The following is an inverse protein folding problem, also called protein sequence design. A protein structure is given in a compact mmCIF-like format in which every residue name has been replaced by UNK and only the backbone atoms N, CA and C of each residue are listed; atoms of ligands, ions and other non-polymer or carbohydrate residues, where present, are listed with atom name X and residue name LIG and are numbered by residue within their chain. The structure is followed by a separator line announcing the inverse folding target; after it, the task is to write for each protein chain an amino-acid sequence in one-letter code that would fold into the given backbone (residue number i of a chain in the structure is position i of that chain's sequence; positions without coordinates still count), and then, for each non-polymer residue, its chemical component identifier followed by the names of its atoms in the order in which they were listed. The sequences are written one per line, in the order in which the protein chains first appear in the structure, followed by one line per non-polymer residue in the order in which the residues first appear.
data_IF_617597516725
#
_entry.id   IF_617597516725
#
_cell.length_a   1.000
_cell.length_b   1.000
_cell.length_c   1.000
_cell.angle_alpha   90.00
_cell.angle_beta   90.00
_cell.angle_gamma   90.00
#
_symmetry.space_group_name_H-M   'P 1'
#
loop_
_entity.id
_entity.type
_entity.pdbx_description
1 polymer ?
#
# COMPACT_ATOMS: atom_id res chain seq x y z
N UNK A 1 72.53 74.04 -31.26
CA UNK A 1 70.59 74.04 -31.96
C UNK A 1 70.53 72.43 -31.20
N UNK A 2 71.37 71.75 -30.64
CA UNK A 2 71.31 70.44 -30.11
C UNK A 2 71.01 70.19 -28.53
N UNK A 3 70.85 71.46 -27.94
CA UNK A 3 71.37 71.21 -26.00
C UNK A 3 69.13 71.17 -25.53
N UNK A 4 68.73 71.59 -26.51
CA UNK A 4 66.93 71.46 -26.11
C UNK A 4 66.48 69.58 -26.23
N UNK A 5 67.31 68.94 -26.94
CA UNK A 5 66.71 67.73 -27.16
C UNK A 5 67.24 66.98 -26.20
N UNK A 6 67.92 66.98 -25.06
CA UNK A 6 68.52 66.11 -24.33
C UNK A 6 68.11 65.97 -23.36
N UNK A 7 67.74 67.15 -22.82
CA UNK A 7 66.36 67.68 -21.91
C UNK A 7 65.40 66.75 -21.41
N UNK A 8 64.70 66.95 -22.66
CA UNK A 8 63.25 66.35 -22.51
C UNK A 8 62.92 64.84 -22.31
N UNK A 9 64.40 64.13 -22.67
CA UNK A 9 64.34 62.70 -22.88
C UNK A 9 64.35 62.13 -21.49
N UNK A 10 65.08 62.50 -20.00
CA UNK A 10 64.94 62.00 -18.88
C UNK A 10 63.36 62.13 -18.46
N UNK A 11 62.39 63.51 -18.74
CA UNK A 11 61.94 63.60 -18.55
C UNK A 11 60.13 63.09 -19.07
N UNK A 12 60.32 62.68 -20.07
CA UNK A 12 59.58 61.78 -20.84
C UNK A 12 59.72 60.41 -20.14
N UNK A 13 60.77 59.97 -20.15
CA UNK A 13 60.68 58.27 -19.42
C UNK A 13 60.51 58.56 -18.22
N UNK A 14 60.44 59.10 -17.38
CA UNK A 14 59.67 59.25 -16.05
C UNK A 14 58.28 59.72 -16.09
N UNK A 15 58.08 59.94 -17.14
CA UNK A 15 56.67 60.45 -17.08
C UNK A 15 55.73 59.27 -17.52
N UNK A 16 56.68 58.16 -18.37
CA UNK A 16 56.36 57.09 -19.56
C UNK A 16 56.36 55.80 -17.82
N UNK A 17 57.42 55.75 -17.04
CA UNK A 17 57.38 55.30 -15.87
C UNK A 17 56.03 55.28 -14.61
N UNK A 18 56.12 56.74 -14.91
CA UNK A 18 55.15 57.22 -13.59
C UNK A 18 53.47 56.13 -14.21
N UNK A 19 53.09 56.90 -15.46
CA UNK A 19 52.08 56.24 -16.04
C UNK A 19 52.11 54.89 -15.64
N UNK A 20 53.27 53.64 -16.06
CA UNK A 20 53.40 52.13 -15.87
C UNK A 20 52.77 51.83 -14.54
N UNK A 21 53.38 52.58 -13.50
CA UNK A 21 53.36 52.41 -11.98
C UNK A 21 51.71 52.66 -11.86
N UNK A 22 51.43 53.24 -12.50
CA UNK A 22 49.45 54.07 -11.91
C UNK A 22 49.30 52.90 -12.44
N UNK A 23 49.53 52.31 -14.12
CA UNK A 23 48.52 51.67 -14.28
C UNK A 23 48.85 50.23 -13.72
N UNK A 24 49.62 49.87 -13.40
CA UNK A 24 50.01 48.84 -12.32
C UNK A 24 49.07 48.79 -11.22
N UNK A 25 49.13 49.62 -10.28
CA UNK A 25 48.16 49.82 -8.95
C UNK A 25 47.05 50.02 -9.60
N UNK A 26 46.45 50.45 -10.68
CA UNK A 26 45.07 50.21 -10.94
C UNK A 26 44.61 48.49 -10.78
N UNK A 27 45.11 48.38 -12.11
CA UNK A 27 45.32 46.98 -12.09
C UNK A 27 45.18 45.67 -10.77
N UNK A 28 45.91 46.43 -9.98
CA UNK A 28 46.26 45.22 -8.87
C UNK A 28 45.03 45.58 -7.74
N UNK A 29 44.76 46.70 -7.67
CA UNK A 29 43.41 47.14 -6.97
C UNK A 29 42.06 46.43 -7.57
N UNK A 30 42.03 46.55 -8.64
CA UNK A 30 40.98 46.29 -9.42
C UNK A 30 41.07 44.11 -9.37
N UNK A 31 42.37 44.11 -9.63
CA UNK A 31 41.97 42.53 -9.19
C UNK A 31 41.86 41.49 -7.94
N UNK A 32 41.97 42.58 -6.94
CA UNK A 32 41.56 42.63 -5.42
C UNK A 32 40.21 42.84 -5.36
N UNK A 33 39.50 43.74 -6.22
CA UNK A 33 38.53 43.99 -5.75
C UNK A 33 37.92 42.69 -6.46
N UNK A 34 37.91 42.20 -7.35
CA UNK A 34 36.99 41.54 -8.11
C UNK A 34 37.26 39.79 -7.24
N UNK A 35 38.15 39.77 -6.24
CA UNK A 35 38.66 38.37 -5.61
C UNK A 35 37.38 38.67 -4.46
N UNK A 36 36.77 39.41 -4.21
CA UNK A 36 35.98 39.52 -3.40
C UNK A 36 34.60 38.94 -3.64
N UNK A 37 34.08 39.18 -4.95
CA UNK A 37 32.99 39.45 -5.73
C UNK A 37 32.97 37.69 -6.19
N UNK A 38 33.99 37.21 -6.99
CA UNK A 38 34.04 35.71 -6.50
C UNK A 38 34.30 35.15 -5.87
N UNK A 39 34.20 35.51 -4.76
CA UNK A 39 34.21 34.33 -3.46
C UNK A 39 32.97 34.75 -2.95
N UNK A 40 31.91 35.57 -3.15
CA UNK A 40 31.11 35.59 -2.59
C UNK A 40 29.56 34.85 -3.86
N UNK A 41 30.35 34.46 -4.88
CA UNK A 41 29.50 33.54 -5.69
C UNK A 41 30.09 32.48 -5.87
N UNK A 42 31.32 32.16 -5.32
CA UNK A 42 31.72 30.62 -4.92
C UNK A 42 31.17 30.27 -3.64
N UNK A 43 30.70 31.07 -2.69
CA UNK A 43 30.18 30.90 -1.33
C UNK A 43 28.32 29.88 -2.00
N UNK A 44 27.85 31.06 -2.95
CA UNK A 44 26.68 31.43 -3.03
C UNK A 44 25.96 30.15 -4.10
N UNK A 45 27.07 29.67 -4.90
CA UNK A 45 26.92 28.33 -5.31
C UNK A 45 27.09 26.84 -4.65
N UNK A 46 27.88 27.36 -3.69
CA UNK A 46 27.97 25.97 -2.40
C UNK A 46 26.92 26.17 -1.37
N UNK A 47 26.34 27.26 -1.27
CA UNK A 47 24.93 27.22 -0.56
C UNK A 47 23.87 26.16 -1.26
N UNK A 48 23.76 26.68 -2.44
CA UNK A 48 22.66 26.12 -3.38
C UNK A 48 23.02 24.53 -3.20
N UNK A 49 23.99 24.61 -3.86
CA UNK A 49 24.81 22.76 -3.91
C UNK A 49 24.40 21.88 -2.43
N UNK A 50 24.52 22.62 -1.43
CA UNK A 50 24.26 22.09 -0.06
C UNK A 50 23.02 22.18 0.09
N UNK A 51 22.32 22.62 -0.50
CA UNK A 51 20.62 22.93 -0.26
C UNK A 51 19.99 21.95 -1.27
N UNK A 52 20.37 21.67 -2.34
CA UNK A 52 20.07 20.53 -3.71
C UNK A 52 20.62 19.19 -2.91
N UNK A 53 21.48 19.02 -2.13
CA UNK A 53 21.84 17.54 -1.63
C UNK A 53 20.90 17.86 -0.38
N UNK A 54 20.56 18.67 0.92
CA UNK A 54 19.62 18.26 1.37
C UNK A 54 18.26 17.94 0.81
N UNK A 55 17.68 18.57 -0.21
CA UNK A 55 16.48 18.70 -0.58
C UNK A 55 16.33 17.08 -1.38
N UNK A 56 17.02 16.24 -2.09
CA UNK A 56 17.36 15.02 -2.38
C UNK A 56 17.45 14.20 -1.58
N UNK A 57 18.14 14.22 -0.33
CA UNK A 57 18.20 13.32 0.95
C UNK A 57 16.81 13.26 0.79
N UNK A 58 15.54 14.48 1.52
CA UNK A 58 14.61 14.61 1.54
C UNK A 58 13.77 13.86 0.83
N UNK A 59 13.57 14.20 -0.46
CA UNK A 59 13.43 13.22 -1.19
C UNK A 59 13.64 11.88 -1.31
N UNK A 60 14.48 11.26 -0.82
CA UNK A 60 14.61 9.77 -1.01
C UNK A 60 14.58 9.31 0.42
N UNK A 61 14.17 10.19 1.25
CA UNK A 61 13.64 9.84 2.67
C UNK A 61 11.52 9.47 2.40
N UNK A 62 11.31 10.36 1.85
CA UNK A 62 9.66 10.59 1.22
C UNK A 62 9.71 9.02 0.37
N UNK A 63 10.39 9.23 -0.29
CA UNK A 63 10.24 7.43 -1.10
C UNK A 63 10.76 6.36 -1.40
N UNK A 64 11.14 6.54 0.50
CA UNK A 64 11.03 5.36 1.32
C UNK A 64 9.83 5.28 2.09
N UNK A 65 9.27 6.14 2.51
CA UNK A 65 7.96 6.02 3.04
C UNK A 65 6.77 6.30 2.17
N UNK A 66 6.97 6.31 1.08
CA UNK A 66 5.69 6.44 0.14
C UNK A 66 5.39 4.64 -0.46
N UNK A 67 6.80 4.12 -0.45
CA UNK A 67 6.95 2.74 -1.14
C UNK A 67 6.61 2.20 0.50
N UNK A 68 7.04 2.12 1.30
CA UNK A 68 6.70 1.35 2.55
C UNK A 68 4.90 1.75 2.80
N UNK A 69 3.92 3.31 2.92
CA UNK A 69 2.53 2.86 2.47
C UNK A 69 2.34 2.11 1.87
N UNK A 70 2.82 2.19 0.23
CA UNK A 70 2.08 1.23 -0.80
C UNK A 70 1.97 -0.04 -0.29
N UNK A 71 3.34 -0.72 -0.02
CA UNK A 71 2.86 -2.19 0.72
C UNK A 71 1.63 -2.19 1.93
N UNK A 72 1.96 -0.90 2.68
CA UNK A 72 0.55 -1.15 3.70
C UNK A 72 -1.19 -1.36 2.77
N UNK A 73 -0.96 -0.26 2.09
CA UNK A 73 -2.64 0.01 1.62
C UNK A 73 -2.68 -1.59 0.59
N UNK A 74 -1.52 -2.36 0.02
CA UNK A 74 -2.05 -3.28 -0.70
C UNK A 74 -2.10 -4.52 0.26
N UNK A 75 -1.60 -4.63 1.15
CA UNK A 75 -1.76 -5.61 2.54
C UNK A 75 -3.29 -5.10 2.95
N UNK A 76 -3.49 -3.92 3.57
CA UNK A 76 -5.63 -4.17 3.77
C UNK A 76 -6.26 -4.25 2.33
N UNK A 77 -5.82 -4.12 1.01
CA UNK A 77 -6.39 -3.99 0.20
C UNK A 77 -6.71 -6.00 0.12
N UNK A 78 -5.83 -6.70 0.16
CA UNK A 78 -6.04 -8.13 0.24
C UNK A 78 -6.76 -8.36 1.55
N UNK A 79 -6.73 -7.85 2.66
CA UNK A 79 -7.25 -7.98 4.09
C UNK A 79 -8.85 -7.50 3.29
N UNK A 80 -9.28 -6.56 2.75
CA UNK A 80 -10.48 -6.07 2.34
C UNK A 80 -11.13 -7.07 1.81
N UNK A 81 -10.05 -7.50 0.65
CA UNK A 81 -10.95 -8.60 -0.83
C UNK A 81 -11.22 -9.75 -0.04
N UNK A 82 -10.49 -10.36 1.13
CA UNK A 82 -10.83 -12.01 1.94
C UNK A 82 -11.92 -11.66 2.62
N UNK A 83 -11.75 -10.43 3.14
CA UNK A 83 -13.23 -10.27 4.17
C UNK A 83 -14.72 -10.10 3.40
N UNK A 84 -14.57 -9.90 1.79
CA UNK A 84 -15.25 -9.16 1.20
C UNK A 84 -15.99 -11.04 0.67
N UNK A 85 -15.21 -11.47 0.40
CA UNK A 85 -15.35 -12.68 0.18
C UNK A 85 -16.27 -13.60 1.43
N UNK A 86 -15.53 -13.75 2.24
CA UNK A 86 -16.04 -14.19 3.32
C UNK A 86 -17.35 -13.95 3.98
N UNK A 87 -17.86 -12.41 3.60
CA UNK A 87 -19.09 -11.75 3.98
C UNK A 87 -19.26 -12.42 2.62
N UNK A 88 -19.64 -12.35 1.56
CA UNK A 88 -20.23 -13.21 0.10
C UNK A 88 -20.72 -14.75 0.49
N UNK A 89 -20.03 -15.42 1.40
CA UNK A 89 -19.94 -16.81 1.53
C UNK A 89 -21.03 -16.79 2.61
N UNK A 90 -21.01 -15.85 3.75
CA UNK A 90 -22.32 -16.12 5.00
C UNK A 90 -23.50 -15.06 4.34
N UNK A 91 -23.36 -14.13 3.87
CA UNK A 91 -24.90 -13.42 3.11
C UNK A 91 -25.58 -14.68 2.20
N UNK A 92 -25.12 -15.81 1.51
CA UNK A 92 -25.28 -16.69 1.04
C UNK A 92 -26.20 -17.57 1.92
N UNK A 93 -25.66 -18.51 2.90
CA UNK A 93 -25.34 -19.05 3.74
C UNK A 93 -26.62 -18.40 4.39
N UNK A 94 -26.80 -16.94 4.95
CA UNK A 94 -27.85 -16.93 6.05
C UNK A 94 -29.00 -17.23 4.71
N UNK A 95 -29.47 -16.78 3.39
CA UNK A 95 -30.19 -16.26 2.35
C UNK A 95 -31.06 -18.23 2.57
N UNK A 96 -29.86 -19.06 2.57
CA UNK A 96 -29.96 -20.63 2.36
C UNK A 96 -30.82 -20.61 3.78
N UNK A 97 -30.13 -20.66 5.04
CA UNK A 97 -30.93 -20.86 5.93
C UNK A 97 -31.75 -20.10 6.23
N UNK A 98 -32.66 -19.22 5.78
CA UNK A 98 -33.92 -18.37 6.06
C UNK A 98 -34.96 -19.04 5.69
N UNK A 99 -34.43 -19.57 3.98
CA UNK A 99 -35.69 -20.48 3.50
C UNK A 99 -35.76 -21.72 3.99
N UNK A 100 -34.61 -22.59 4.26
CA UNK A 100 -34.84 -23.47 5.01
C UNK A 100 -35.46 -23.28 6.38
N UNK A 101 -35.68 -22.41 7.57
CA UNK A 101 -36.40 -22.41 8.43
C UNK A 101 -37.58 -22.27 8.32
N UNK A 102 -38.12 -21.17 7.11
CA UNK A 102 -39.60 -21.25 7.07
C UNK A 102 -40.06 -22.07 5.83
N UNK A 103 -39.33 -23.06 5.57
CA UNK A 103 -39.88 -24.04 4.52
C UNK A 103 -40.30 -24.90 5.46
N UNK A 104 -39.53 -25.27 6.58
CA UNK A 104 -39.40 -26.32 7.48
C UNK A 104 -40.89 -26.24 8.63
N UNK A 105 -40.88 -24.35 8.89
CA UNK A 105 -42.41 -24.24 9.16
C UNK A 105 -43.52 -24.35 8.61
N UNK A 106 -43.47 -24.06 7.25
CA UNK A 106 -44.52 -24.39 6.46
C UNK A 106 -44.96 -26.33 6.65
N UNK A 107 -44.25 -26.97 6.14
CA UNK A 107 -43.94 -28.48 6.28
C UNK A 107 -45.13 -28.44 7.77
N UNK A 108 -44.54 -28.03 8.87
CA UNK A 108 -45.21 -28.51 9.98
C UNK A 108 -46.51 -28.36 10.20
N UNK A 109 -46.99 -27.10 9.77
CA UNK A 109 -48.31 -26.82 9.38
C UNK A 109 -49.13 -27.70 8.02
N UNK A 110 -48.73 -28.28 8.10
CA UNK A 110 -48.88 -29.33 6.36
C UNK A 110 -49.08 -28.69 5.51
N UNK A 111 -48.83 -27.95 5.12
CA UNK A 111 -48.26 -26.92 3.46
C UNK A 111 -48.36 -28.43 2.45
N UNK A 112 -48.80 -28.25 1.41
CA UNK A 112 -48.57 -29.17 0.14
C UNK A 112 -47.08 -28.87 -0.44
N UNK A 113 -46.54 -29.62 -1.45
CA UNK A 113 -45.31 -29.94 -1.77
C UNK A 113 -45.56 -28.33 -2.54
N UNK A 114 -46.49 -28.27 -3.55
CA UNK A 114 -46.68 -27.30 -4.91
C UNK A 114 -46.49 -26.03 -3.94
N UNK A 115 -46.63 -25.73 -2.87
CA UNK A 115 -47.40 -24.34 -2.02
C UNK A 115 -45.56 -24.00 -1.37
N UNK A 116 -44.84 -25.05 -1.02
CA UNK A 116 -43.15 -25.00 -0.70
C UNK A 116 -42.24 -24.60 -1.97
N UNK A 117 -42.88 -25.01 -3.01
CA UNK A 117 -41.72 -24.18 -4.10
C UNK A 117 -42.08 -23.36 -4.28
N UNK A 118 -43.40 -22.99 -4.77
CA UNK A 118 -43.79 -21.61 -4.64
C UNK A 118 -43.14 -20.49 -4.11
N UNK A 119 -43.64 -20.82 -2.80
CA UNK A 119 -43.59 -19.84 -1.79
C UNK A 119 -41.93 -19.76 -1.14
N UNK A 120 -41.05 -20.73 -0.97
CA UNK A 120 -39.46 -21.21 -0.66
C UNK A 120 -38.78 -21.19 -1.64
N UNK A 121 -39.42 -20.97 -2.95
CA UNK A 121 -38.40 -21.39 -4.28
C UNK A 121 -37.19 -22.22 -4.31
N UNK A 122 -38.12 -22.93 -3.29
CA UNK A 122 -37.37 -24.56 -3.46
C UNK A 122 -37.08 -25.64 -4.32
N UNK A 123 -36.25 -26.14 -4.69
CA UNK A 123 -36.19 -27.36 -5.75
C UNK A 123 -37.30 -28.15 -5.58
N UNK A 124 -37.85 -28.72 -6.79
CA UNK A 124 -38.52 -30.02 -6.19
C UNK A 124 -38.26 -31.29 -5.79
N UNK A 125 -36.87 -31.60 -5.70
CA UNK A 125 -36.10 -32.74 -4.85
C UNK A 125 -36.10 -32.30 -3.25
N UNK A 126 -35.71 -30.88 -3.29
CA UNK A 126 -35.60 -30.93 -1.89
C UNK A 126 -36.70 -30.68 -0.88
N UNK A 127 -38.08 -29.84 -1.48
CA UNK A 127 -39.20 -29.91 -1.03
C UNK A 127 -39.66 -31.84 -1.06
N UNK A 128 -39.18 -32.49 -1.61
CA UNK A 128 -39.52 -34.08 -1.44
C UNK A 128 -39.10 -34.59 -0.29
N UNK A 129 -38.15 -34.26 -0.10
CA UNK A 129 -37.24 -34.92 1.32
C UNK A 129 -37.78 -33.97 2.15
N UNK A 130 -37.64 -32.81 1.94
CA UNK A 130 -38.04 -32.15 3.72
C UNK A 130 -39.28 -32.79 4.05
N UNK A 131 -40.29 -33.35 3.35
CA UNK A 131 -41.87 -33.81 3.61
C UNK A 131 -41.58 -35.33 3.84
N UNK A 132 -40.54 -35.70 3.07
CA UNK A 132 -40.52 -37.35 3.77
C UNK A 132 -39.66 -37.21 4.87
N UNK A 133 -39.02 -36.01 5.14
CA UNK A 133 -38.45 -36.22 6.67
C UNK A 133 -39.29 -35.85 7.50
N UNK A 134 -40.18 -35.02 7.12
CA UNK A 134 -41.24 -34.51 8.36
C UNK A 134 -42.10 -35.66 8.50
N UNK A 135 -42.51 -36.79 7.38
CA UNK A 135 -43.16 -37.96 7.39
C UNK A 135 -42.75 -38.66 8.34
N UNK A 136 -41.38 -38.97 8.58
CA UNK A 136 -40.53 -39.89 9.21
C UNK A 136 -40.11 -39.76 10.70
N UNK A 137 -39.90 -38.22 11.11
CA UNK A 137 -40.25 -37.36 12.25
C UNK A 137 -41.55 -37.71 12.94
N UNK A 138 -42.64 -37.27 12.60
CA UNK A 138 -44.07 -37.54 12.20
C UNK A 138 -44.30 -39.18 13.10
N UNK A 139 -43.57 -39.73 12.54
CA UNK A 139 -43.77 -41.23 12.84
C UNK A 139 -44.80 -42.17 11.70
N UNK A 140 -45.06 -41.59 10.55
CA UNK A 140 -45.84 -41.86 9.74
C UNK A 140 -44.84 -43.23 8.39
N UNK A 141 -43.66 -43.46 8.64
CA UNK A 141 -42.39 -43.98 7.74
C UNK A 141 -41.71 -44.37 8.54
N UNK A 142 -40.84 -45.84 8.30
CA UNK A 142 -39.82 -46.43 9.03
C UNK A 142 -38.77 -45.80 8.47
N UNK A 143 -37.74 -44.69 9.64
CA UNK A 143 -36.47 -44.46 8.70
C UNK A 143 -35.80 -45.88 8.37
N UNK A 144 -35.17 -45.59 7.56
CA UNK A 144 -34.02 -46.62 7.68
C UNK A 144 -33.05 -46.11 8.34
N UNK A 145 -31.93 -47.14 8.89
CA UNK A 145 -30.69 -46.85 9.41
C UNK A 145 -29.96 -46.13 9.11
N UNK A 146 -29.72 -44.85 10.21
CA UNK A 146 -28.51 -43.77 9.37
C UNK A 146 -27.08 -45.25 9.93
N UNK A 147 -26.38 -45.33 8.52
CA UNK A 147 -25.46 -46.06 8.65
C UNK A 147 -24.44 -44.60 9.43
N UNK A 148 -24.06 -44.95 10.56
CA UNK A 148 -23.09 -44.31 11.40
C UNK A 148 -21.15 -44.73 10.42
N UNK A 149 -20.95 -43.36 9.87
CA UNK A 149 -19.73 -43.71 9.03
C UNK A 149 -18.57 -44.22 9.87
N UNK A 150 -17.51 -45.05 9.56
CA UNK A 150 -16.92 -46.32 10.14
C UNK A 150 -15.62 -45.53 11.22
N UNK A 151 -16.12 -44.55 11.87
CA UNK A 151 -14.66 -43.57 12.14
C UNK A 151 -14.68 -43.64 13.59
N UNK A 152 -15.81 -43.84 14.57
CA UNK A 152 -16.02 -44.19 16.24
C UNK A 152 -15.95 -45.62 16.35
N UNK A 153 -15.12 -46.86 16.24
CA UNK A 153 -14.48 -48.04 16.54
C UNK A 153 -13.42 -47.80 16.92
N UNK A 154 -12.51 -47.01 16.76
CA UNK A 154 -10.90 -46.97 17.30
C UNK A 154 -10.72 -46.86 18.28
N UNK A 155 -11.41 -46.09 19.06
CA UNK A 155 -10.96 -44.97 20.46
C UNK A 155 -12.01 -46.28 21.35
N UNK A 156 -12.07 -47.37 21.64
CA UNK A 156 -12.51 -48.45 22.63
C UNK A 156 -11.75 -49.04 22.72
N UNK A 157 -10.34 -49.30 23.47
CA UNK A 157 -9.57 -50.23 23.84
C UNK A 157 -10.02 -50.71 25.37
N UNK A 158 -10.76 -52.04 25.57
CA UNK A 158 -10.48 -51.89 26.92
C UNK A 158 -9.17 -52.33 27.46
N UNK A 159 -9.50 -51.70 28.71
CA UNK A 159 -8.42 -51.54 30.23
C UNK A 159 -8.71 -52.87 30.53
N UNK A 160 -8.03 -53.86 30.45
CA UNK A 160 -7.79 -55.18 30.81
C UNK A 160 -7.13 -55.40 32.22
N UNK A 161 -8.27 -55.59 33.33
CA UNK A 161 -8.00 -55.64 34.68
C UNK A 161 -6.56 -56.71 34.40
N UNK A 162 -6.04 -56.09 35.11
CA UNK A 162 -4.93 -57.70 35.82
C UNK A 162 -4.69 -57.13 37.12
N UNK A 163 -5.21 -58.26 37.75
CA UNK A 163 -4.81 -58.46 39.62
C UNK A 163 -2.88 -58.56 39.49
#
# INVERSE_FOLDING_TARGET
MFESAVTHTPVIAGAVVFFVLLFLIVLLRVKMSQSALIRRIRQEQQQLEKDLLKSSKQVLEVRSVVVGLGQKVGEQQDIIQHLNERITELEQVDNDGRLYSRASKMVKLGADINELIEECELPKAEAELMMSLQNKIAGKERVPPLESSPESQKYRQPKRGRD
#
